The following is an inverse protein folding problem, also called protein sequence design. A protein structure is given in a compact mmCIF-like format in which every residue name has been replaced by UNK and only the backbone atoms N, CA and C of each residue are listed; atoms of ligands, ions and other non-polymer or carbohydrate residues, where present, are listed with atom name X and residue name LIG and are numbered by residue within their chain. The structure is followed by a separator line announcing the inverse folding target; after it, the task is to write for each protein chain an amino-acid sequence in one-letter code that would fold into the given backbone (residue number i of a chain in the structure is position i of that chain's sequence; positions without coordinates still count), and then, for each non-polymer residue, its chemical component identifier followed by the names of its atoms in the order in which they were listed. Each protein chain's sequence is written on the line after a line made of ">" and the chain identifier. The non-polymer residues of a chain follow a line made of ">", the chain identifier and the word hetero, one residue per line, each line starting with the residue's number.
data_IF_876466041808
#
_entry.id   IF_876466041808
#
_cell.length_a   1.000
_cell.length_b   1.000
_cell.length_c   1.000
_cell.angle_alpha   90.00
_cell.angle_beta   90.00
_cell.angle_gamma   90.00
#
_symmetry.space_group_name_H-M   'P 1'
#
loop_
_entity.id
_entity.type
_entity.pdbx_description
1 polymer ?
#
# COMPACT_ATOMS: atom_id res chain seq x y z
N UNK A 1 63.66 71.64 -2.03
CA UNK A 1 63.79 70.65 -2.29
C UNK A 1 63.59 69.52 -2.16
N UNK A 2 64.91 69.28 -1.22
CA UNK A 2 64.57 68.23 -0.11
C UNK A 2 63.63 68.24 0.97
N UNK A 3 63.21 69.38 1.31
CA UNK A 3 62.19 70.06 2.70
C UNK A 3 60.68 69.47 2.11
N UNK A 4 60.58 69.60 0.40
CA UNK A 4 59.24 69.56 0.10
C UNK A 4 59.25 67.98 -0.35
N UNK A 5 60.49 67.19 -0.43
CA UNK A 5 60.09 65.40 -0.56
C UNK A 5 60.27 64.81 0.50
N UNK A 6 60.36 65.68 1.85
CA UNK A 6 60.48 65.02 2.76
C UNK A 6 59.36 65.21 3.66
N UNK A 7 58.41 66.78 3.14
CA UNK A 7 57.12 66.88 3.65
C UNK A 7 56.09 65.61 2.44
N UNK A 8 55.99 65.31 1.74
CA UNK A 8 55.74 64.62 0.33
C UNK A 8 55.38 63.36 0.88
N UNK A 9 56.60 62.55 1.60
CA UNK A 9 56.86 61.58 2.15
C UNK A 9 56.48 61.35 3.39
N UNK A 10 56.52 62.40 4.31
CA UNK A 10 55.73 62.19 5.77
C UNK A 10 53.82 61.87 5.63
N UNK A 11 53.41 62.61 4.23
CA UNK A 11 51.72 62.88 3.82
C UNK A 11 51.25 61.16 3.29
N UNK A 12 52.27 60.85 2.23
CA UNK A 12 52.17 59.11 1.61
C UNK A 12 52.13 58.26 3.35
N UNK A 13 53.03 58.27 3.82
CA UNK A 13 53.50 57.51 5.03
C UNK A 13 52.13 57.82 6.20
N UNK A 14 51.63 58.85 6.33
CA UNK A 14 50.25 58.93 7.33
C UNK A 14 49.09 58.11 6.55
N UNK A 15 48.59 58.35 5.17
CA UNK A 15 48.04 58.09 4.66
C UNK A 15 47.79 56.40 4.23
N UNK A 16 49.25 55.60 3.86
CA UNK A 16 49.66 54.76 4.42
C UNK A 16 48.71 53.84 5.45
N UNK A 17 49.83 54.78 6.81
CA UNK A 17 49.03 54.20 7.80
C UNK A 17 47.48 54.03 8.25
N UNK A 18 47.12 55.18 7.70
CA UNK A 18 45.28 55.03 7.76
C UNK A 18 44.59 53.81 6.70
N UNK A 19 45.19 53.83 5.71
CA UNK A 19 44.87 52.56 5.24
C UNK A 19 45.09 51.16 5.67
N UNK A 20 46.27 51.17 6.55
CA UNK A 20 46.49 50.07 7.07
C UNK A 20 45.64 49.53 8.48
N UNK A 21 45.06 50.88 8.71
CA UNK A 21 44.46 50.47 9.82
C UNK A 21 43.11 50.35 9.52
N UNK A 22 42.37 50.45 8.05
CA UNK A 22 40.95 50.74 7.43
C UNK A 22 41.04 48.90 7.06
N UNK A 23 42.60 48.60 6.79
CA UNK A 23 42.31 47.03 6.04
C UNK A 23 42.47 46.36 7.69
N UNK A 24 43.00 46.44 8.54
CA UNK A 24 43.07 45.49 9.96
C UNK A 24 41.63 45.80 10.65
N UNK A 25 40.96 46.39 10.50
CA UNK A 25 39.51 46.94 10.85
C UNK A 25 38.75 45.87 10.15
N UNK A 26 39.00 46.00 8.66
CA UNK A 26 38.15 45.12 7.44
C UNK A 26 38.24 43.34 7.84
N UNK A 27 39.53 43.42 8.34
CA UNK A 27 40.21 41.63 8.17
C UNK A 27 39.24 41.64 9.79
N UNK A 28 39.53 42.31 10.75
CA UNK A 28 38.67 42.03 11.89
C UNK A 28 37.06 41.31 11.67
N UNK A 29 36.82 42.36 11.24
CA UNK A 29 35.18 42.46 10.49
C UNK A 29 34.88 41.10 9.63
N UNK A 30 36.00 40.52 9.07
CA UNK A 30 35.79 39.22 7.87
C UNK A 30 36.01 38.35 8.92
N UNK A 31 37.29 38.43 9.93
CA UNK A 31 37.80 37.26 10.36
C UNK A 31 36.51 37.04 11.48
N UNK A 32 35.24 37.87 12.54
CA UNK A 32 33.97 37.59 12.74
C UNK A 32 33.21 36.88 12.14
N UNK A 33 32.96 37.03 10.73
CA UNK A 33 31.89 37.08 9.72
C UNK A 33 32.20 35.73 9.84
N UNK A 34 33.80 34.84 9.30
CA UNK A 34 34.02 33.68 9.43
C UNK A 34 34.33 32.73 10.45
N UNK A 35 33.68 33.20 11.40
CA UNK A 35 33.67 32.46 12.56
C UNK A 35 32.43 31.77 12.70
N UNK A 36 31.32 32.76 12.87
CA UNK A 36 30.01 32.73 12.99
C UNK A 36 29.38 32.22 11.75
N UNK A 37 30.18 32.26 10.35
CA UNK A 37 30.02 31.05 9.33
C UNK A 37 29.98 29.47 9.89
N UNK A 38 31.56 29.38 10.21
CA UNK A 38 31.88 28.07 10.67
C UNK A 38 30.85 27.54 11.66
N UNK A 39 30.74 28.72 12.72
CA UNK A 39 29.32 27.59 13.94
C UNK A 39 28.35 27.55 13.47
N UNK A 40 27.63 28.42 12.59
CA UNK A 40 26.89 27.88 11.54
C UNK A 40 26.46 26.57 11.30
N UNK A 41 27.83 26.35 10.43
CA UNK A 41 27.71 25.18 9.27
C UNK A 41 28.30 23.87 10.43
N UNK A 42 28.75 23.83 11.38
CA UNK A 42 28.92 22.98 12.42
C UNK A 42 27.48 22.57 13.11
N UNK A 43 26.54 23.47 13.39
CA UNK A 43 25.35 23.57 13.84
C UNK A 43 24.36 22.73 12.63
N UNK A 44 24.75 23.29 11.26
CA UNK A 44 23.84 22.71 10.47
C UNK A 44 24.07 21.07 10.30
N UNK A 45 25.45 20.72 10.23
CA UNK A 45 25.90 19.21 10.02
C UNK A 45 25.46 18.25 11.39
N UNK A 46 25.27 18.82 12.57
CA UNK A 46 25.15 18.33 13.73
C UNK A 46 24.02 18.06 13.26
N UNK A 47 22.74 18.87 13.29
CA UNK A 47 21.06 18.80 13.18
C UNK A 47 21.38 18.04 11.76
N UNK A 48 22.06 18.09 10.63
CA UNK A 48 21.43 17.44 9.45
C UNK A 48 22.08 15.58 9.49
N UNK A 49 22.56 15.14 10.35
CA UNK A 49 23.11 13.88 10.67
C UNK A 49 22.12 13.29 11.74
N UNK A 50 21.95 14.26 12.83
CA UNK A 50 20.60 13.57 13.27
C UNK A 50 19.05 13.33 12.65
N UNK A 51 18.98 14.21 11.91
CA UNK A 51 17.84 14.08 10.68
C UNK A 51 17.87 13.13 9.54
N UNK A 52 18.90 12.94 9.43
CA UNK A 52 19.57 11.53 8.34
C UNK A 52 19.58 10.41 9.55
N UNK A 53 19.85 10.63 10.42
CA UNK A 53 19.58 8.84 11.47
C UNK A 53 18.27 8.67 11.40
N UNK A 54 17.44 9.91 11.87
CA UNK A 54 16.35 9.81 12.08
C UNK A 54 15.19 8.81 10.74
N UNK A 55 15.49 9.83 9.91
CA UNK A 55 14.86 9.59 8.39
C UNK A 55 14.94 8.02 8.11
N UNK A 56 16.36 7.26 8.31
CA UNK A 56 16.76 6.13 8.66
C UNK A 56 15.92 5.37 9.34
N UNK A 57 16.01 6.01 10.58
CA UNK A 57 14.69 4.63 11.30
C UNK A 57 13.88 4.51 10.81
N UNK A 58 12.91 5.67 10.36
CA UNK A 58 12.10 5.83 9.77
C UNK A 58 11.41 4.87 8.65
N UNK A 59 12.19 5.15 7.50
CA UNK A 59 12.37 4.36 6.88
C UNK A 59 12.37 2.83 6.59
N UNK A 60 13.35 2.52 7.98
CA UNK A 60 13.17 1.50 8.16
C UNK A 60 11.47 0.75 8.69
N UNK A 61 10.83 1.26 9.75
CA UNK A 61 9.79 1.34 10.27
C UNK A 61 8.98 1.45 9.49
N UNK A 62 8.82 2.49 7.72
CA UNK A 62 7.94 2.05 6.48
C UNK A 62 8.11 0.93 6.37
N UNK A 63 9.00 0.29 6.25
CA UNK A 63 9.24 -0.86 5.03
C UNK A 63 8.59 -2.05 6.08
N UNK A 64 8.98 -1.99 7.67
CA UNK A 64 8.16 -3.26 8.41
C UNK A 64 6.72 -3.31 8.46
N UNK A 65 6.28 -2.08 8.34
CA UNK A 65 4.75 -2.06 8.66
C UNK A 65 4.29 -2.31 7.09
N UNK A 66 4.92 -1.57 5.50
CA UNK A 66 4.15 -1.85 4.73
C UNK A 66 4.44 -3.93 4.53
N UNK A 67 5.09 -4.42 4.96
CA UNK A 67 5.53 -5.85 5.01
C UNK A 67 4.23 -6.34 5.92
N UNK A 68 3.70 -5.81 7.14
CA UNK A 68 3.04 -6.28 7.75
C UNK A 68 1.21 -5.97 7.34
N UNK A 69 1.30 -4.46 6.47
CA UNK A 69 0.12 -4.59 5.62
C UNK A 69 -0.27 -6.00 4.61
N UNK A 70 1.06 -5.95 3.79
CA UNK A 70 0.94 -6.85 2.89
C UNK A 70 0.72 -8.53 3.27
N UNK A 71 1.08 -8.93 4.31
CA UNK A 71 0.91 -9.93 5.64
C UNK A 71 -0.57 -10.21 5.37
N UNK A 72 -0.74 -8.92 6.18
CA UNK A 72 -2.71 -8.87 6.91
C UNK A 72 -3.13 -9.21 5.50
N UNK A 73 -2.99 -8.72 4.13
CA UNK A 73 -3.64 -8.77 3.20
C UNK A 73 -4.15 -10.07 2.72
N UNK A 74 -2.95 -10.60 2.47
CA UNK A 74 -2.72 -12.04 1.98
C UNK A 74 -3.51 -12.64 3.28
N UNK A 75 -3.76 -12.67 4.55
CA UNK A 75 -4.18 -14.05 5.35
C UNK A 75 -5.54 -13.51 5.48
N UNK A 76 -6.33 -11.72 4.70
CA UNK A 76 -7.60 -11.86 4.29
C UNK A 76 -8.30 -12.76 3.47
N UNK A 77 -7.54 -12.46 2.15
CA UNK A 77 -7.65 -13.17 1.47
C UNK A 77 -7.93 -14.77 1.64
N UNK A 78 -7.01 -15.10 2.52
CA UNK A 78 -7.41 -16.87 2.88
C UNK A 78 -8.75 -17.00 3.53
N UNK A 79 -8.40 -15.95 4.74
CA UNK A 79 -9.83 -16.45 5.17
C UNK A 79 -11.23 -15.87 4.61
N UNK A 80 -11.04 -15.41 4.01
CA UNK A 80 -12.46 -14.80 2.75
C UNK A 80 -12.94 -15.96 1.90
N UNK A 81 -11.58 -16.83 1.39
CA UNK A 81 -11.81 -18.10 0.79
C UNK A 81 -12.34 -19.16 1.53
N UNK A 82 -11.99 -19.06 2.76
CA UNK A 82 -12.33 -20.18 4.06
C UNK A 82 -13.75 -19.98 4.34
N UNK A 83 -13.74 -18.71 4.38
CA UNK A 83 -15.82 -18.18 4.65
C UNK A 83 -16.45 -18.47 3.29
N UNK A 84 -16.36 -18.21 2.32
CA UNK A 84 -16.77 -18.63 0.66
C UNK A 84 -16.59 -19.97 0.80
N UNK A 85 -15.93 -21.06 1.42
CA UNK A 85 -16.06 -22.64 1.46
C UNK A 85 -17.32 -22.81 2.63
N UNK A 86 -17.13 -22.53 3.70
CA UNK A 86 -18.14 -22.53 4.87
C UNK A 86 -19.60 -22.12 5.12
N UNK A 87 -19.67 -21.15 3.79
CA UNK A 87 -21.05 -20.45 3.56
C UNK A 87 -21.11 -21.24 2.31
N UNK A 88 -20.63 -21.97 1.46
CA UNK A 88 -20.93 -23.25 0.12
C UNK A 88 -21.65 -24.70 1.25
N UNK A 89 -20.84 -25.34 2.19
CA UNK A 89 -20.78 -26.19 3.22
C UNK A 89 -22.43 -25.59 4.15
N UNK A 90 -22.52 -24.78 4.80
CA UNK A 90 -23.41 -24.62 5.42
C UNK A 90 -24.89 -24.34 4.77
N UNK A 91 -25.02 -24.11 3.17
CA UNK A 91 -25.79 -23.87 2.18
C UNK A 91 -26.71 -25.74 1.78
N UNK A 92 -25.49 -26.10 2.32
CA UNK A 92 -25.66 -28.10 1.24
C UNK A 92 -26.20 -28.62 2.33
N UNK A 93 -25.72 -28.58 4.37
CA UNK A 93 -26.32 -28.81 4.98
C UNK A 93 -27.56 -28.61 5.35
N UNK A 94 -27.85 -27.52 5.13
CA UNK A 94 -29.50 -26.46 5.77
C UNK A 94 -30.33 -27.25 4.49
N UNK A 95 -30.25 -27.17 3.41
CA UNK A 95 -30.33 -28.05 2.32
C UNK A 95 -30.94 -30.02 2.34
N UNK A 96 -29.62 -30.38 3.25
CA UNK A 96 -30.00 -32.30 2.84
C UNK A 96 -31.14 -32.48 4.05
N UNK A 97 -31.69 -33.34 3.72
CA UNK A 97 -32.47 -34.23 4.20
C UNK A 97 -32.57 -35.90 4.38
N UNK A 98 -32.76 -36.37 5.53
CA UNK A 98 -32.92 -37.81 5.61
C UNK A 98 -33.12 -39.15 5.85
N UNK A 99 -34.53 -38.70 4.97
CA UNK A 99 -35.73 -39.39 4.97
C UNK A 99 -35.87 -40.21 3.28
N UNK A 100 -35.45 -39.44 2.55
CA UNK A 100 -35.50 -39.83 1.07
C UNK A 100 -36.33 -38.80 0.68
N UNK A 101 -36.71 -37.88 1.45
CA UNK A 101 -37.87 -36.46 0.48
C UNK A 101 -37.23 -35.51 0.75
N UNK A 102 -37.14 -35.06 -0.80
CA UNK A 102 -36.11 -33.72 -1.12
C UNK A 102 -37.04 -32.83 -1.84
N UNK A 103 -37.29 -31.54 -1.45
CA UNK A 103 -37.94 -30.54 -1.77
C UNK A 103 -36.83 -29.71 -2.37
N UNK A 104 -36.88 -29.38 -4.12
CA UNK A 104 -35.89 -28.61 -4.69
C UNK A 104 -36.54 -27.17 -5.03
N UNK A 105 -35.92 -25.46 -3.77
CA UNK A 105 -36.82 -24.76 -4.65
C UNK A 105 -35.96 -23.94 -5.58
N UNK A 106 -36.34 -23.79 -7.24
CA UNK A 106 -35.45 -23.23 -7.82
C UNK A 106 -35.70 -21.52 -7.68
N UNK A 107 -35.46 -20.76 -7.22
CA UNK A 107 -35.61 -19.32 -7.52
C UNK A 107 -34.61 -18.83 -8.77
N UNK A 108 -35.25 -17.53 -9.30
CA UNK A 108 -34.73 -17.11 -10.75
C UNK A 108 -35.00 -17.81 -11.84
N UNK A 109 -36.34 -18.52 -11.68
CA UNK A 109 -36.35 -19.17 -12.52
C UNK A 109 -35.93 -18.89 -14.23
N UNK A 110 -36.50 -17.44 -14.42
CA UNK A 110 -36.91 -16.87 -15.65
C UNK A 110 -35.58 -16.74 -16.14
N UNK A 111 -33.92 -16.39 -15.73
CA UNK A 111 -32.84 -16.00 -16.08
C UNK A 111 -32.67 -17.56 -16.28
N UNK A 112 -32.55 -18.39 -15.21
CA UNK A 112 -31.84 -19.67 -15.38
C UNK A 112 -32.53 -20.26 -16.61
N UNK A 113 -33.55 -19.99 -16.66
CA UNK A 113 -34.17 -20.32 -17.91
C UNK A 113 -33.34 -19.98 -19.24
N UNK A 114 -33.52 -18.92 -19.45
CA UNK A 114 -32.88 -18.20 -20.18
C UNK A 114 -31.16 -18.38 -20.44
N UNK A 115 -30.81 -18.77 -19.06
CA UNK A 115 -28.90 -19.41 -19.26
C UNK A 115 -28.85 -20.13 -20.21
N UNK A 116 -30.26 -21.32 -19.61
CA UNK A 116 -30.23 -22.60 -20.21
C UNK A 116 -30.00 -22.54 -21.87
N UNK A 117 -31.23 -21.60 -22.31
CA UNK A 117 -31.46 -21.22 -24.08
C UNK A 117 -30.68 -21.34 -24.69
N UNK A 118 -29.80 -20.28 -23.76
CA UNK A 118 -28.53 -19.69 -24.60
C UNK A 118 -26.53 -20.82 -24.07
N UNK A 119 -27.39 -22.11 -23.80
CA UNK A 119 -26.36 -22.98 -23.99
C UNK A 119 -25.41 -22.43 -22.21
N UNK A 120 -25.53 -21.47 -21.92
CA UNK A 120 -24.07 -20.70 -20.46
C UNK A 120 -24.55 -21.85 -19.67
N UNK A 121 -25.55 -21.88 -19.15
CA UNK A 121 -26.06 -23.18 -17.82
C UNK A 121 -27.04 -24.56 -18.27
N UNK A 122 -26.60 -25.12 -18.89
CA UNK A 122 -27.44 -26.10 -19.60
C UNK A 122 -28.01 -27.36 -18.71
N UNK A 123 -27.71 -27.33 -17.59
CA UNK A 123 -28.06 -28.25 -16.80
C UNK A 123 -27.24 -27.65 -15.14
N UNK A 124 -28.55 -28.00 -14.19
CA UNK A 124 -27.95 -27.71 -12.76
C UNK A 124 -28.32 -28.74 -11.86
N UNK A 125 -27.71 -28.43 -10.85
CA UNK A 125 -27.20 -29.76 -9.40
C UNK A 125 -28.42 -29.90 -8.57
N UNK A 126 -29.03 -30.14 -7.61
CA UNK A 126 -30.16 -29.94 -6.60
C UNK A 126 -28.46 -30.21 -5.77
N UNK A 127 -29.04 -29.73 -4.29
CA UNK A 127 -27.88 -29.86 -2.72
C UNK A 127 -27.89 -31.26 -3.09
N UNK A 128 -26.84 -32.41 -1.80
CA UNK A 128 -27.22 -33.99 -1.82
C UNK A 128 -28.35 -34.21 -0.73
N UNK A 129 -29.05 -34.75 -0.80
CA UNK A 129 -29.91 -35.87 -0.01
C UNK A 129 -29.68 -37.18 0.41
N UNK A 130 -30.06 -37.76 1.40
CA UNK A 130 -29.87 -39.11 1.91
C UNK A 130 -31.28 -39.92 1.86
N UNK A 131 -30.97 -40.82 1.93
CA UNK A 131 -32.47 -42.05 2.32
C UNK A 131 -32.49 -42.49 4.05
N UNK A 132 -31.43 -41.99 4.48
CA UNK A 132 -31.52 -42.44 5.92
C UNK A 132 -29.93 -41.29 6.62
N UNK A 133 -29.73 -41.59 7.53
CA UNK A 133 -28.36 -40.98 8.24
C UNK A 133 -27.03 -41.38 7.94
N UNK A 134 -27.44 -42.67 7.46
CA UNK A 134 -26.05 -43.82 7.10
C UNK A 134 -26.07 -43.90 5.55
N UNK A 135 -27.00 -43.80 5.08
CA UNK A 135 -28.00 -44.43 3.68
C UNK A 135 -27.03 -43.87 2.77
N UNK A 136 -27.88 -44.02 1.55
CA UNK A 136 -27.37 -43.48 -0.07
C UNK A 136 -27.26 -41.91 -0.13
N UNK A 137 -26.51 -41.77 -0.56
CA UNK A 137 -26.38 -39.86 -1.10
C UNK A 137 -26.90 -39.78 -2.59
N UNK A 138 -27.73 -38.45 -2.36
CA UNK A 138 -28.29 -38.76 -3.98
C UNK A 138 -28.66 -37.09 -4.49
N UNK A 139 -28.51 -37.14 -5.26
CA UNK A 139 -28.59 -35.34 -5.84
C UNK A 139 -29.82 -35.56 -7.46
N UNK A 140 -30.73 -34.47 -7.86
CA UNK A 140 -31.55 -34.68 -8.72
C UNK A 140 -30.71 -33.47 -10.16
N UNK A 141 -30.39 -33.71 -11.11
CA UNK A 141 -29.91 -33.28 -11.92
C UNK A 141 -31.44 -32.80 -13.29
N UNK A 142 -31.14 -31.11 -13.43
CA UNK A 142 -32.11 -30.98 -14.55
C UNK A 142 -31.61 -30.06 -14.95
N UNK A 143 -32.53 -30.18 -16.56
CA UNK A 143 -32.43 -29.35 -17.50
C UNK A 143 -33.30 -28.58 -18.07
N UNK A 144 -33.02 -26.92 -17.80
CA UNK A 144 -34.33 -25.99 -18.01
C UNK A 144 -34.71 -25.88 -19.22
N UNK A 145 -34.38 -26.36 -20.26
CA UNK A 145 -34.41 -26.57 -21.42
C UNK A 145 -34.08 -27.63 -22.23
N UNK A 146 -34.31 -28.49 -21.63
CA UNK A 146 -34.49 -30.06 -22.07
C UNK A 146 -33.40 -30.87 -22.37
N UNK A 147 -33.06 -32.12 -22.26
CA UNK A 147 -31.95 -32.80 -23.04
C UNK A 147 -32.26 -33.96 -23.63
N UNK A 148 -31.47 -34.28 -24.52
CA UNK A 148 -32.16 -35.78 -25.20
C UNK A 148 -32.62 -35.02 -26.50
N UNK A 149 -33.81 -36.68 -26.08
CA UNK A 149 -35.27 -35.61 -27.33
C UNK A 149 -36.19 -34.90 -26.83
N UNK A 150 -35.85 -34.32 -25.84
CA UNK A 150 -36.66 -33.32 -25.38
C UNK A 150 -35.98 -31.94 -25.41
N UNK A 151 -34.63 -31.94 -25.98
CA UNK A 151 -33.72 -30.69 -26.24
C UNK A 151 -34.73 -29.54 -26.86
N UNK A 152 -34.81 -28.71 -26.20
CA UNK A 152 -35.47 -27.22 -26.45
C UNK A 152 -37.40 -27.56 -26.74
N UNK A 153 -37.48 -27.93 -26.43
CA UNK A 153 -39.26 -27.99 -25.78
C UNK A 153 -39.59 -27.37 -24.60
N UNK A 154 -39.02 -26.77 -23.72
CA UNK A 154 -39.47 -26.78 -22.51
C UNK A 154 -38.89 -25.25 -22.32
#
# INVERSE_FOLDING_TARGET
>A
ALELQLHSEKTKVVELGRRCTELEVKAGTFENVVCVLNREVERFATTMEASNRQHKLDQDKIEALSNKVRQLERTVGLKDLTVAEMEGRLREMSATTFDGVFVWRISDFAKKRQDAIAGRAPAMFSPAFYTSKYGYKMCLRIYLNGDGTGRGSH
#
